data_IF_742304783605
#
_entry.id   IF_742304783605
#
_cell.length_a   1.000
_cell.length_b   1.000
_cell.length_c   1.000
_cell.angle_alpha   90.00
_cell.angle_beta   90.00
_cell.angle_gamma   90.00
#
_symmetry.space_group_name_H-M   'P 1'
#
loop_
_entity.id
_entity.type
_entity.pdbx_description
1 polymer ?
#
# COMPACT_ATOMS: atom_id res chain seq x y z
N UNK A 1 -0.58 -12.21 -9.71
CA UNK A 1 -0.33 -10.42 -10.37
C UNK A 1 0.33 -9.93 -9.14
N UNK A 2 1.12 -9.05 -9.64
CA UNK A 2 1.48 -7.71 -8.61
C UNK A 2 1.51 -6.61 -9.43
N UNK A 3 0.53 -5.34 -8.77
CA UNK A 3 0.45 -4.40 -9.13
C UNK A 3 1.60 -3.45 -8.51
N UNK A 4 2.19 -2.93 -9.35
CA UNK A 4 3.60 -1.89 -8.51
C UNK A 4 3.85 -0.78 -10.16
N UNK A 5 4.73 -0.11 -9.97
CA UNK A 5 5.68 0.62 -11.00
C UNK A 5 5.90 2.12 -10.10
N UNK A 6 4.59 3.38 -10.57
CA UNK A 6 3.99 4.42 -9.66
C UNK A 6 3.70 4.30 -8.20
N UNK A 7 2.81 4.72 -8.14
CA UNK A 7 1.95 4.60 -7.03
C UNK A 7 0.12 4.23 -7.68
N UNK A 8 0.43 2.62 -7.07
CA UNK A 8 -0.86 2.10 -7.63
C UNK A 8 -2.37 2.25 -7.03
N UNK A 9 -2.16 2.77 -6.08
CA UNK A 9 -3.20 3.32 -5.28
C UNK A 9 -3.93 4.41 -6.14
N UNK A 10 -3.42 5.39 -7.12
CA UNK A 10 -3.75 6.71 -7.55
C UNK A 10 -5.07 5.48 -8.76
N UNK A 11 -4.93 4.51 -9.24
CA UNK A 11 -5.67 3.87 -9.74
C UNK A 11 -6.79 2.67 -9.44
N UNK A 12 -7.14 3.27 -7.69
CA UNK A 12 -8.17 2.30 -6.76
C UNK A 12 -8.77 1.19 -7.52
N UNK A 13 -9.59 1.96 -8.35
CA UNK A 13 -10.98 1.35 -8.91
C UNK A 13 -10.78 0.14 -10.28
N UNK A 14 -9.41 0.76 -11.04
CA UNK A 14 -8.95 -0.22 -11.71
C UNK A 14 -7.97 -1.66 -11.14
N UNK A 15 -7.34 -1.02 -10.35
CA UNK A 15 -6.38 -2.28 -9.63
C UNK A 15 -7.36 -3.23 -8.74
N UNK A 16 -8.68 -2.51 -8.18
CA UNK A 16 -9.38 -3.31 -7.78
C UNK A 16 -10.23 -4.66 -8.94
N UNK A 17 -11.01 -4.13 -9.92
CA UNK A 17 -11.27 -4.57 -10.86
C UNK A 17 -10.28 -5.73 -11.48
N UNK A 18 -8.86 -5.12 -11.74
CA UNK A 18 -7.75 -6.67 -12.19
C UNK A 18 -7.80 -7.47 -11.28
N UNK A 19 -7.94 -7.40 -10.12
CA UNK A 19 -7.10 -7.95 -8.91
C UNK A 19 -8.61 -8.75 -8.64
N UNK A 20 -9.86 -8.53 -8.88
CA UNK A 20 -11.13 -9.00 -8.74
C UNK A 20 -11.11 -9.99 -10.18
N UNK A 21 -10.98 -9.31 -11.07
CA UNK A 21 -10.45 -10.85 -11.94
C UNK A 21 -9.58 -11.90 -12.12
N UNK A 22 -8.55 -11.94 -12.00
CA UNK A 22 -7.51 -12.31 -11.70
C UNK A 22 -7.90 -13.41 -10.02
N UNK A 23 -8.32 -13.32 -9.26
CA UNK A 23 -8.93 -13.44 -8.32
C UNK A 23 -9.72 -14.88 -8.50
N UNK A 24 -10.93 -14.48 -9.24
CA UNK A 24 -11.82 -15.39 -9.55
C UNK A 24 -11.42 -16.35 -10.36
N UNK A 25 -10.19 -16.30 -11.10
CA UNK A 25 -8.92 -17.62 -11.56
C UNK A 25 -8.21 -18.12 -11.00
N UNK A 26 -7.97 -18.03 -9.54
CA UNK A 26 -7.27 -18.34 -8.57
C UNK A 26 -5.54 -17.73 -8.57
N UNK A 27 -5.98 -16.76 -9.25
CA UNK A 27 -4.36 -15.82 -9.02
C UNK A 27 -3.99 -15.36 -7.84
N UNK A 28 -3.26 -15.54 -7.33
CA UNK A 28 -2.89 -14.55 -6.55
C UNK A 28 -2.18 -13.13 -6.59
N UNK A 29 -2.75 -12.01 -5.69
CA UNK A 29 -2.87 -10.51 -6.40
C UNK A 29 -1.71 -10.48 -4.96
N UNK A 30 -1.06 -9.25 -5.50
CA UNK A 30 -0.26 -8.23 -4.72
C UNK A 30 -0.34 -6.97 -5.08
N UNK A 31 -0.49 -6.40 -3.95
CA UNK A 31 -0.22 -4.99 -4.34
C UNK A 31 0.99 -4.52 -4.07
N UNK A 32 1.95 -3.77 -3.98
CA UNK A 32 2.77 -3.31 -4.42
C UNK A 32 2.94 -1.48 -4.48
N UNK A 33 2.54 -1.17 -3.55
CA UNK A 33 2.64 0.53 -3.11
C UNK A 33 3.37 1.36 -1.88
N UNK A 34 3.82 2.57 -1.77
CA UNK A 34 3.88 3.06 -0.93
C UNK A 34 3.03 3.40 0.26
N UNK A 35 1.78 3.23 0.11
CA UNK A 35 0.46 3.81 0.52
C UNK A 35 0.54 5.55 1.11
N UNK A 36 0.91 6.18 0.07
CA UNK A 36 0.93 7.77 0.41
C UNK A 36 -0.66 8.24 0.26
N UNK A 37 -0.92 7.62 -1.17
CA UNK A 37 -2.20 8.51 -1.29
C UNK A 37 -3.02 7.65 -0.23
N UNK A 38 -3.09 6.88 0.38
CA UNK A 38 -4.24 7.15 1.73
C UNK A 38 -4.97 7.62 2.34
N UNK A 39 -6.29 7.92 1.69
CA UNK A 39 -7.16 9.00 2.67
C UNK A 39 -8.31 7.83 3.26
N UNK A 40 -8.45 8.86 4.47
CA UNK A 40 -9.67 7.84 5.32
C UNK A 40 -10.78 8.86 5.27
N UNK A 41 -11.15 9.36 4.11
CA UNK A 41 -12.67 9.50 3.79
C UNK A 41 -12.52 8.50 2.98
N UNK A 42 -11.87 7.54 2.20
CA UNK A 42 -12.19 6.86 1.31
C UNK A 42 -12.14 5.39 1.66
N UNK A 43 -12.14 5.15 2.63
CA UNK A 43 -12.24 3.98 3.57
C UNK A 43 -12.75 2.23 2.74
N UNK A 44 -13.80 3.01 2.37
CA UNK A 44 -14.92 2.13 1.93
C UNK A 44 -13.74 1.36 0.14
N UNK A 45 -12.99 2.17 -0.59
CA UNK A 45 -12.87 1.94 -1.88
C UNK A 45 -11.26 1.18 -1.48
N UNK A 46 -11.09 1.29 -0.44
CA UNK A 46 -9.37 0.55 0.39
C UNK A 46 -10.19 -0.59 0.74
N UNK A 47 -10.97 -0.69 1.68
CA UNK A 47 -11.19 -2.34 1.44
C UNK A 47 -11.99 -2.99 0.99
N UNK A 48 -12.62 -2.61 -0.52
CA UNK A 48 -12.63 -3.29 -1.19
C UNK A 48 -11.94 -3.59 -2.22
N UNK A 49 -10.90 -2.63 -2.65
CA UNK A 49 -9.29 -3.49 -2.89
C UNK A 49 -8.86 -4.43 -2.43
N UNK A 50 -8.74 -4.32 -0.81
CA UNK A 50 -7.90 -5.18 0.21
C UNK A 50 -8.66 -6.49 0.31
N UNK A 51 -9.61 -6.64 0.01
CA UNK A 51 -11.09 -8.06 0.06
C UNK A 51 -10.38 -8.70 -1.20
N UNK A 52 -10.21 -8.10 -2.57
CA UNK A 52 -9.42 -8.52 -3.41
C UNK A 52 -7.70 -9.13 -3.37
N UNK A 53 -7.16 -8.60 -2.56
CA UNK A 53 -5.94 -8.52 -2.21
C UNK A 53 -5.65 -9.36 -1.36
N UNK A 54 -3.88 -10.56 -2.07
CA UNK A 54 -3.86 -11.97 -1.42
C UNK A 54 -2.46 -11.36 -0.21
N UNK A 55 -1.74 -10.14 -0.88
CA UNK A 55 -1.00 -9.97 -0.24
C UNK A 55 -0.78 -8.06 -0.40
N UNK A 56 0.24 -7.59 -0.05
CA UNK A 56 0.63 -5.63 0.73
C UNK A 56 2.13 -5.71 0.19
N UNK A 57 2.80 -5.65 -0.30
CA UNK A 57 3.83 -5.20 -0.32
C UNK A 57 4.25 -3.64 0.18
N UNK A 58 4.27 -3.29 1.18
CA UNK A 58 3.87 -1.90 1.81
C UNK A 58 5.52 -1.55 1.72
N UNK A 59 6.16 -0.10 1.16
CA UNK A 59 7.15 0.97 1.57
C UNK A 59 6.57 1.63 2.96
N UNK A 60 7.22 1.31 3.43
CA UNK A 60 8.47 1.89 4.95
C UNK A 60 9.48 2.58 4.70
N UNK A 61 9.46 4.03 4.00
CA UNK A 61 11.03 4.25 3.72
C UNK A 61 11.75 5.01 4.79
N UNK A 62 11.10 5.37 6.17
CA UNK A 62 11.51 5.98 7.43
C UNK A 62 10.42 5.74 8.42
N UNK A 63 10.59 5.91 9.39
CA UNK A 63 9.50 5.33 10.63
C UNK A 63 9.75 6.61 11.25
N UNK A 64 10.83 7.81 11.50
CA UNK A 64 11.01 8.96 12.29
C UNK A 64 10.00 9.95 11.50
N UNK A 65 8.80 10.53 11.84
CA UNK A 65 8.41 11.40 10.92
C UNK A 65 9.11 12.82 10.13
N UNK A 66 9.29 13.21 10.91
CA UNK A 66 10.66 14.19 10.24
C UNK A 66 11.63 14.39 9.45
N UNK A 67 12.12 12.92 9.21
CA UNK A 67 13.03 12.17 8.65
C UNK A 67 12.32 11.86 7.19
N UNK A 68 11.19 11.52 7.50
CA UNK A 68 10.30 10.55 6.35
C UNK A 68 10.42 12.14 5.90
N UNK A 69 9.32 13.18 6.38
CA UNK A 69 9.49 14.21 5.59
C UNK A 69 10.26 15.13 4.53
N UNK A 70 11.47 15.50 5.23
CA UNK A 70 12.71 15.48 4.70
C UNK A 70 12.86 14.43 3.59
N UNK A 71 13.36 13.05 3.70
CA UNK A 71 13.42 12.21 2.55
C UNK A 71 12.39 11.81 1.30
N UNK A 72 10.94 12.25 1.47
CA UNK A 72 10.47 12.17 0.50
C UNK A 72 9.28 13.00 0.25
N UNK A 73 9.47 14.06 1.05
CA UNK A 73 8.69 15.50 0.81
C UNK A 73 7.18 15.33 1.27
N UNK A 74 6.59 14.17 2.10
CA UNK A 74 5.54 13.74 2.03
C UNK A 74 5.58 13.22 3.60
N UNK A 75 4.14 13.39 4.10
CA UNK A 75 4.02 12.95 5.71
C UNK A 75 3.47 11.26 5.48
N UNK A 76 4.22 10.94 6.74
CA UNK A 76 4.07 9.71 6.94
C UNK A 76 2.86 9.23 7.56
N UNK A 77 1.90 10.37 7.79
CA UNK A 77 0.40 9.39 8.71
C UNK A 77 -0.38 8.92 7.39
N UNK A 78 -0.68 8.95 5.77
CA UNK A 78 -1.10 7.90 5.06
C UNK A 78 -0.63 6.48 5.26
N UNK A 79 0.49 6.71 5.25
CA UNK A 79 1.56 5.34 5.14
C UNK A 79 1.16 4.47 5.99
N UNK A 80 1.14 4.98 7.46
CA UNK A 80 0.54 4.30 8.59
C UNK A 80 -1.14 4.15 8.91
N UNK A 81 -1.49 5.15 8.15
CA UNK A 81 -3.25 4.84 8.27
C UNK A 81 -3.46 3.73 7.60
N UNK A 82 -2.55 3.80 6.30
CA UNK A 82 -3.00 2.29 4.99
C UNK A 82 -2.86 0.96 6.14
N UNK A 83 -1.92 1.11 6.33
CA UNK A 83 -0.82 0.39 7.24
C UNK A 83 -1.93 -0.68 8.65
N UNK A 84 -2.63 0.13 9.23
CA UNK A 84 -3.57 -0.26 10.22
C UNK A 84 -5.24 -0.70 9.30
N UNK A 85 -5.51 0.12 8.13
CA UNK A 85 -6.67 -0.40 7.25
C UNK A 85 -6.03 -2.00 7.08
N UNK A 86 -4.85 -2.56 6.54
CA UNK A 86 -4.83 -3.57 5.80
C UNK A 86 -4.19 -4.65 7.13
N UNK A 87 -3.90 -4.00 8.23
CA UNK A 87 -3.90 -5.27 9.10
C UNK A 87 -5.31 -5.54 9.73
N UNK A 88 -6.48 -4.19 9.58
CA UNK A 88 -7.71 -4.58 10.48
C UNK A 88 -8.47 -5.57 9.53
N UNK A 89 -8.42 -5.45 7.80
CA UNK A 89 -8.55 -6.33 7.08
C UNK A 89 -7.97 -8.01 7.10
N UNK A 90 -7.19 -8.41 8.01
CA UNK A 90 -5.71 -9.28 7.95
C UNK A 90 -5.41 -9.50 6.75
N UNK A 91 -4.65 -8.62 5.46
CA UNK A 91 -4.72 -8.65 4.53
C UNK A 91 -2.65 -8.89 5.09
N UNK A 92 -2.30 -10.07 4.74
CA UNK A 92 -0.93 -9.82 5.04
C UNK A 92 -0.15 -8.76 4.49
N UNK A 93 1.27 -8.23 5.32
CA UNK A 93 1.89 -6.92 4.92
C UNK A 93 3.36 -7.46 4.98
N UNK A 94 3.77 -7.63 3.51
CA UNK A 94 5.24 -7.70 3.81
C UNK A 94 6.03 -6.10 3.86
N UNK A 95 6.83 -5.31 5.14
CA UNK A 95 7.13 -4.38 4.53
C UNK A 95 8.53 -4.50 4.20
N UNK A 96 8.42 -3.25 3.42
CA UNK A 96 10.14 -3.21 2.22
C UNK A 96 10.18 -1.15 2.81
N UNK A 97 12.00 -2.21 3.03
CA UNK A 97 12.50 -0.84 3.92
C UNK A 97 14.11 -0.54 3.04
N UNK A 98 14.28 0.64 2.59
CA UNK A 98 15.37 0.65 1.56
C UNK A 98 16.47 1.09 2.45
N UNK A 99 17.39 0.55 2.67
CA UNK A 99 18.42 0.69 3.78
C UNK A 99 19.32 1.82 2.42
N UNK A 100 19.77 2.79 2.88
CA UNK A 100 20.00 3.71 2.49
C UNK A 100 21.69 4.50 3.58
N UNK A 101 22.93 4.50 3.07
CA UNK A 101 23.79 5.07 4.16
C UNK A 101 23.78 6.11 4.73
N UNK A 102 23.76 6.31 6.05
CA UNK A 102 23.74 7.84 6.27
C UNK A 102 22.28 8.31 6.11
N UNK A 103 21.42 7.49 6.02
CA UNK A 103 20.20 8.26 5.64
C UNK A 103 18.59 7.46 6.60
N UNK A 104 18.71 5.98 5.67
CA UNK A 104 17.80 5.42 6.55
C UNK A 104 18.32 4.05 7.07
#
# INVERSE_FOLDING_TARGET
ITVTGGEALMQIDFVTELFTYFRERNVHTCLDTSGICFDPHQEVAYRKLLSVTSLVILDLKEIDPDKHLWLTGKSLEPILGFARLTADVEVPIWVRHVVVPTIT
#
